data_IF_498225073747
#
_entry.id   IF_498225073747
#
_cell.length_a   1.000
_cell.length_b   1.000
_cell.length_c   1.000
_cell.angle_alpha   90.00
_cell.angle_beta   90.00
_cell.angle_gamma   90.00
#
_symmetry.space_group_name_H-M   'P 1'
#
loop_
_entity.id
_entity.type
_entity.pdbx_description
1 polymer ?
#
# COMPACT_ATOMS: atom_id res chain seq x y z
N UNK A 1 29.66 -40.10 -31.54
CA UNK A 1 29.16 -39.16 -29.52
C UNK A 1 28.43 -37.96 -30.02
N UNK A 2 27.08 -38.05 -29.75
CA UNK A 2 26.60 -36.44 -29.64
C UNK A 2 26.54 -36.16 -28.11
N UNK A 3 27.42 -34.87 -27.60
CA UNK A 3 27.42 -34.38 -26.73
C UNK A 3 25.89 -33.59 -26.61
N UNK A 4 24.90 -33.74 -26.01
CA UNK A 4 23.85 -33.10 -26.18
C UNK A 4 24.80 -31.44 -24.89
N UNK A 5 24.55 -30.50 -25.18
CA UNK A 5 24.65 -29.70 -24.88
C UNK A 5 23.99 -29.04 -23.73
N UNK A 6 23.89 -29.24 -22.49
CA UNK A 6 22.75 -28.62 -21.85
C UNK A 6 22.15 -27.17 -22.26
N UNK A 7 20.87 -27.16 -22.34
CA UNK A 7 20.26 -26.20 -22.85
C UNK A 7 20.27 -24.82 -21.71
N UNK A 8 20.72 -24.28 -21.75
CA UNK A 8 21.12 -22.99 -21.11
C UNK A 8 19.86 -22.22 -20.08
N UNK A 9 20.28 -21.72 -18.74
CA UNK A 9 18.95 -21.28 -17.60
C UNK A 9 18.42 -20.14 -18.46
N UNK A 10 17.04 -19.98 -17.68
CA UNK A 10 16.62 -18.49 -18.42
C UNK A 10 17.71 -17.40 -17.25
N UNK A 11 18.14 -17.57 -16.57
CA UNK A 11 18.81 -16.92 -15.48
C UNK A 11 20.29 -16.18 -16.98
N UNK A 12 20.75 -17.71 -17.48
CA UNK A 12 21.90 -17.33 -18.10
C UNK A 12 21.64 -16.72 -19.52
N UNK A 13 20.20 -16.54 -20.15
CA UNK A 13 20.08 -15.91 -21.49
C UNK A 13 19.48 -14.25 -21.39
N UNK A 14 19.43 -14.24 -20.11
CA UNK A 14 19.04 -12.55 -19.22
C UNK A 14 20.56 -12.19 -19.04
N UNK A 15 21.29 -13.07 -18.62
CA UNK A 15 22.72 -13.05 -18.52
C UNK A 15 23.48 -12.42 -20.15
N UNK A 16 23.26 -13.16 -21.08
CA UNK A 16 23.75 -12.94 -22.29
C UNK A 16 22.99 -11.47 -23.08
N UNK A 17 21.69 -11.57 -22.82
CA UNK A 17 20.85 -10.70 -23.22
C UNK A 17 21.59 -8.84 -22.52
N UNK A 18 21.37 -8.30 -21.45
CA UNK A 18 22.36 -7.93 -20.77
C UNK A 18 23.64 -7.49 -21.13
N UNK A 19 24.37 -8.57 -21.43
CA UNK A 19 25.92 -8.32 -22.05
C UNK A 19 27.22 -8.77 -20.84
N UNK A 20 26.60 -9.36 -19.33
CA UNK A 20 27.10 -9.76 -18.01
C UNK A 20 28.14 -10.97 -18.39
N UNK A 21 27.29 -11.39 -19.36
CA UNK A 21 28.75 -12.89 -19.95
C UNK A 21 29.92 -12.64 -20.47
N UNK A 22 31.17 -13.14 -19.79
CA UNK A 22 31.94 -13.35 -19.89
C UNK A 22 32.15 -14.01 -21.60
N UNK A 23 33.22 -13.55 -22.30
CA UNK A 23 33.29 -14.39 -23.82
C UNK A 23 33.22 -15.27 -24.41
N UNK A 24 33.78 -16.35 -23.58
CA UNK A 24 33.51 -17.73 -24.03
C UNK A 24 32.18 -18.22 -23.92
N UNK A 25 31.51 -17.67 -22.54
CA UNK A 25 30.13 -17.97 -22.38
C UNK A 25 29.31 -17.43 -23.25
N UNK A 26 29.53 -16.48 -23.59
CA UNK A 26 28.33 -15.67 -24.50
C UNK A 26 28.55 -15.97 -26.24
N UNK A 27 29.92 -16.72 -26.50
CA UNK A 27 29.66 -17.51 -27.96
C UNK A 27 29.08 -18.77 -27.49
N UNK A 28 28.92 -20.05 -26.25
CA UNK A 28 28.57 -20.75 -26.52
C UNK A 28 26.57 -20.69 -26.55
N UNK A 29 26.46 -19.59 -25.96
CA UNK A 29 24.80 -19.50 -25.64
C UNK A 29 24.16 -18.87 -26.98
N UNK A 30 25.14 -17.90 -27.79
CA UNK A 30 25.02 -18.01 -29.13
C UNK A 30 25.32 -18.64 -30.28
N UNK A 31 25.82 -19.55 -29.87
CA UNK A 31 26.05 -20.82 -30.67
C UNK A 31 24.83 -21.81 -30.42
N UNK A 32 24.50 -21.67 -29.31
CA UNK A 32 22.75 -22.99 -28.90
C UNK A 32 21.78 -22.09 -29.30
N UNK A 33 21.65 -20.50 -29.24
CA UNK A 33 20.05 -19.58 -29.86
C UNK A 33 20.32 -20.05 -31.64
N UNK A 34 21.94 -20.15 -32.09
CA UNK A 34 21.68 -20.47 -33.44
C UNK A 34 20.87 -21.81 -34.03
N UNK A 35 21.32 -22.76 -32.74
CA UNK A 35 19.90 -23.74 -32.93
C UNK A 35 18.73 -24.17 -32.73
N UNK A 36 18.35 -23.13 -31.44
CA UNK A 36 17.48 -23.58 -31.30
C UNK A 36 16.15 -21.48 -31.58
N UNK A 37 16.19 -21.72 -33.03
CA UNK A 37 15.29 -20.67 -33.54
C UNK A 37 13.89 -20.00 -32.21
N UNK A 38 13.31 -21.25 -32.10
CA UNK A 38 11.88 -20.80 -30.97
C UNK A 38 12.39 -20.07 -30.02
N UNK A 39 13.86 -20.53 -29.29
CA UNK A 39 14.11 -19.54 -28.23
C UNK A 39 14.85 -18.49 -28.63
N UNK A 40 15.56 -18.42 -29.51
CA UNK A 40 16.36 -17.17 -29.53
C UNK A 40 14.65 -16.18 -30.38
N UNK A 41 13.48 -16.60 -30.70
CA UNK A 41 12.36 -15.41 -30.57
C UNK A 41 11.64 -15.69 -29.43
N UNK A 42 12.36 -16.31 -28.59
CA UNK A 42 11.45 -15.74 -27.06
C UNK A 42 12.47 -14.50 -26.12
N UNK A 43 13.55 -14.79 -26.47
CA UNK A 43 14.71 -13.90 -26.42
C UNK A 43 14.83 -12.62 -26.91
N UNK A 44 14.23 -12.61 -28.23
CA UNK A 44 13.92 -11.32 -28.91
C UNK A 44 12.64 -10.41 -28.11
N UNK A 45 12.07 -11.40 -27.97
CA UNK A 45 10.62 -10.60 -27.09
C UNK A 45 10.93 -9.79 -25.75
N UNK A 46 12.07 -10.68 -25.06
CA UNK A 46 12.53 -10.37 -23.96
C UNK A 46 13.25 -8.93 -24.30
N UNK A 47 14.16 -8.93 -25.29
CA UNK A 47 14.72 -7.87 -25.88
C UNK A 47 13.81 -6.38 -25.77
N UNK A 48 12.80 -6.54 -26.78
CA UNK A 48 11.96 -5.59 -26.87
C UNK A 48 11.65 -4.94 -25.25
N UNK A 49 10.74 -5.86 -24.82
CA UNK A 49 10.10 -5.50 -23.68
C UNK A 49 10.87 -5.02 -22.59
N UNK A 50 12.65 -5.12 -22.98
CA UNK A 50 13.41 -4.14 -22.08
C UNK A 50 13.82 -3.11 -22.67
N UNK A 51 13.59 -2.60 -23.94
CA UNK A 51 14.36 -1.52 -24.79
C UNK A 51 12.99 -0.96 -24.59
N UNK A 52 11.64 -1.44 -24.63
CA UNK A 52 10.28 -0.63 -24.32
C UNK A 52 10.18 0.27 -22.88
N UNK A 53 10.74 -0.42 -22.17
CA UNK A 53 11.06 -0.14 -20.32
C UNK A 53 11.89 1.20 -20.74
N UNK A 54 13.66 0.90 -20.97
CA UNK A 54 14.43 2.08 -21.14
C UNK A 54 14.16 3.17 -21.66
N UNK A 55 13.44 3.26 -22.97
CA UNK A 55 12.71 4.29 -23.45
C UNK A 55 12.05 5.13 -22.84
N UNK A 56 10.81 4.61 -21.67
CA UNK A 56 10.03 5.15 -21.27
C UNK A 56 10.76 5.77 -19.72
N UNK A 57 11.62 5.10 -19.29
CA UNK A 57 12.04 5.36 -17.97
C UNK A 57 13.18 5.74 -18.12
N UNK A 58 14.29 6.59 -19.31
CA UNK A 58 15.30 7.25 -19.44
C UNK A 58 15.53 8.50 -18.96
N UNK A 59 14.12 9.09 -19.08
CA UNK A 59 13.86 10.50 -18.47
C UNK A 59 14.29 10.52 -17.10
N UNK A 60 13.97 9.40 -16.69
CA UNK A 60 14.19 8.91 -15.14
C UNK A 60 14.98 8.71 -14.61
N UNK A 61 16.13 7.68 -15.34
CA UNK A 61 17.19 7.41 -15.21
C UNK A 61 18.91 8.72 -15.18
N UNK A 62 17.89 9.79 -16.05
CA UNK A 62 19.10 10.93 -15.92
C UNK A 62 18.54 11.83 -14.87
N UNK A 63 17.81 11.38 -14.30
CA UNK A 63 17.66 12.54 -13.03
C UNK A 63 18.72 12.53 -11.84
N UNK A 64 19.35 13.54 -11.41
CA UNK A 64 20.76 13.62 -10.90
C UNK A 64 20.47 13.01 -9.39
N UNK A 65 20.43 12.01 -8.83
CA UNK A 65 20.46 11.38 -7.40
C UNK A 65 20.69 12.55 -6.62
N UNK A 66 19.14 12.46 -5.64
CA UNK A 66 19.70 13.23 -4.43
C UNK A 66 20.95 13.48 -3.44
N UNK A 67 21.38 14.09 -3.36
CA UNK A 67 22.71 14.41 -2.81
C UNK A 67 23.20 13.95 -1.79
N UNK A 68 21.87 13.39 -0.23
CA UNK A 68 22.27 12.64 0.89
C UNK A 68 22.74 11.33 0.65
N UNK A 69 21.96 10.71 -0.60
CA UNK A 69 22.44 9.23 -1.26
C UNK A 69 23.63 9.20 -1.96
N UNK A 70 23.90 10.23 -2.19
CA UNK A 70 25.29 10.21 -3.25
C UNK A 70 26.90 10.06 -1.83
N UNK A 71 26.18 10.68 -0.74
CA UNK A 71 27.14 10.64 0.12
C UNK A 71 27.49 9.63 1.01
N UNK A 72 25.89 9.04 1.16
CA UNK A 72 26.24 7.59 1.86
C UNK A 72 26.74 6.45 1.43
N UNK A 73 26.29 6.46 -0.57
CA UNK A 73 27.24 5.56 -1.13
C UNK A 73 28.69 5.59 -1.21
N UNK A 74 29.18 7.32 -1.21
CA UNK A 74 30.62 7.35 -1.23
C UNK A 74 31.28 7.18 0.32
N UNK A 75 30.15 7.56 1.38
CA UNK A 75 30.97 6.89 2.67
C UNK A 75 31.10 5.81 3.20
N UNK A 76 30.47 4.72 2.57
CA UNK A 76 30.53 3.50 2.61
C UNK A 76 31.98 2.84 2.62
N UNK A 77 32.49 2.39 2.73
CA UNK A 77 34.07 2.02 3.09
C UNK A 77 34.34 0.64 1.48
N UNK A 78 35.23 0.82 0.74
CA UNK A 78 35.37 0.22 -0.38
C UNK A 78 36.26 -0.87 0.37
N UNK A 79 35.24 -1.90 0.39
CA UNK A 79 35.52 -3.17 0.86
C UNK A 79 36.16 -4.10 -0.44
N UNK A 80 37.36 -3.72 -0.82
CA UNK A 80 37.50 -4.82 -1.59
C UNK A 80 38.19 -5.63 -1.84
N UNK A 81 36.58 -6.65 -1.27
CA UNK A 81 37.20 -8.12 -1.37
C UNK A 81 35.88 -8.96 -2.66
N UNK A 82 36.71 -8.89 -3.39
CA UNK A 82 36.89 -9.60 -4.61
C UNK A 82 35.66 -11.11 -4.73
N UNK A 83 35.40 -11.96 -3.65
CA UNK A 83 34.27 -12.60 -3.62
C UNK A 83 33.04 -12.02 -3.40
N UNK A 84 32.88 -10.79 -2.88
CA UNK A 84 31.21 -10.32 -3.25
C UNK A 84 30.35 -10.02 -4.61
N UNK A 85 30.94 -9.87 -5.20
CA UNK A 85 30.40 -9.79 -6.67
C UNK A 85 29.25 -10.18 -6.86
N UNK A 86 29.48 -11.85 -7.24
CA UNK A 86 28.01 -12.36 -7.51
C UNK A 86 27.00 -12.55 -6.38
N UNK A 87 26.97 -12.09 -5.42
CA UNK A 87 26.40 -11.53 -3.98
C UNK A 87 25.51 -10.19 -4.66
N UNK A 88 26.23 -9.41 -4.81
CA UNK A 88 25.96 -8.00 -5.07
C UNK A 88 24.56 -7.94 -6.50
N UNK A 89 24.74 -8.83 -7.39
CA UNK A 89 23.81 -8.71 -8.80
C UNK A 89 22.45 -9.12 -8.51
N UNK A 90 22.62 -10.47 -7.41
CA UNK A 90 21.40 -11.06 -6.51
C UNK A 90 20.45 -10.51 -5.78
N UNK A 91 21.31 -9.33 -5.28
CA UNK A 91 20.84 -8.15 -4.55
C UNK A 91 20.08 -7.33 -4.66
N UNK A 92 20.93 -6.52 -6.13
CA UNK A 92 20.53 -5.56 -7.56
C UNK A 92 18.99 -5.96 -8.05
N UNK A 93 19.16 -7.41 -8.74
CA UNK A 93 17.49 -8.07 -8.98
C UNK A 93 16.33 -8.13 -7.89
N UNK A 94 16.66 -8.09 -6.39
CA UNK A 94 15.83 -8.30 -5.22
C UNK A 94 15.80 -6.64 -5.05
N UNK A 95 16.65 -5.75 -5.02
CA UNK A 95 16.46 -4.65 -4.89
C UNK A 95 15.43 -3.93 -6.28
N UNK A 96 15.71 -4.14 -6.97
CA UNK A 96 14.76 -3.55 -8.14
C UNK A 96 13.53 -4.62 -8.78
N UNK A 97 13.29 -5.54 -7.84
CA UNK A 97 11.76 -6.09 -7.70
C UNK A 97 11.16 -5.64 -6.53
N UNK A 98 11.97 -4.91 -5.28
CA UNK A 98 11.25 -4.24 -4.48
C UNK A 98 11.19 -2.68 -4.03
N UNK A 99 12.01 -2.17 -5.16
CA UNK A 99 12.00 -0.65 -5.67
C UNK A 99 10.77 -0.91 -6.34
N UNK A 100 10.20 -1.90 -7.22
CA UNK A 100 9.20 -0.97 -8.42
C UNK A 100 7.83 -1.24 -7.67
N UNK A 101 8.25 -1.70 -6.38
CA UNK A 101 6.82 -1.80 -5.68
C UNK A 101 7.57 -0.87 -4.53
N UNK A 102 8.07 -0.58 -3.89
CA UNK A 102 8.50 1.03 -2.97
C UNK A 102 8.14 2.16 -3.61
N UNK A 103 8.94 2.59 -4.93
CA UNK A 103 8.71 3.88 -5.77
C UNK A 103 7.59 4.15 -5.69
N UNK A 104 6.45 3.59 -5.79
CA UNK A 104 5.18 4.12 -5.30
C UNK A 104 4.55 4.36 -3.77
N UNK A 105 5.65 4.54 -2.73
CA UNK A 105 5.12 4.70 -1.55
C UNK A 105 6.43 6.04 -0.80
N UNK A 106 7.79 6.16 -1.74
CA UNK A 106 8.39 6.86 -0.98
C UNK A 106 8.49 8.59 -1.85
N UNK A 107 7.77 9.12 -2.13
CA UNK A 107 7.30 10.64 -2.16
C UNK A 107 7.20 11.01 -0.71
N UNK A 108 7.64 11.26 -0.20
CA UNK A 108 7.67 11.98 1.29
C UNK A 108 8.68 12.12 2.33
N UNK A 109 9.80 12.78 1.81
CA UNK A 109 10.91 13.33 2.65
C UNK A 109 10.18 13.72 3.97
N UNK A 110 10.92 13.56 5.12
CA UNK A 110 10.46 14.16 6.55
C UNK A 110 10.73 13.05 7.54
N UNK A 111 12.22 13.22 7.81
CA UNK A 111 12.57 11.95 9.03
C UNK A 111 11.92 13.64 10.01
N UNK A 112 11.52 13.61 10.68
CA UNK A 112 10.72 14.29 11.96
C UNK A 112 10.91 12.63 12.98
N UNK A 113 12.04 12.50 14.03
CA UNK A 113 11.71 11.85 15.05
C UNK A 113 10.12 12.13 15.83
N UNK A 114 9.14 11.29 15.71
CA UNK A 114 8.26 11.86 16.64
C UNK A 114 6.99 10.07 16.32
N UNK A 115 7.22 8.93 17.15
CA UNK A 115 5.80 8.21 17.89
C UNK A 115 4.90 7.90 16.63
N UNK A 116 4.64 7.88 15.70
CA UNK A 116 3.33 7.09 14.84
C UNK A 116 3.22 5.56 15.46
N UNK A 117 2.10 5.54 16.07
CA UNK A 117 1.68 4.06 16.25
C UNK A 117 1.51 4.08 14.72
N UNK A 118 1.88 2.69 14.55
CA UNK A 118 2.24 1.79 12.88
C UNK A 118 1.05 1.58 12.33
N UNK A 119 -0.61 1.52 12.78
CA UNK A 119 -1.62 1.47 12.26
C UNK A 119 -1.99 2.59 11.38
N UNK A 120 -2.08 3.91 12.36
CA UNK A 120 -2.04 4.84 11.90
C UNK A 120 -1.51 5.36 10.16
N UNK A 121 -0.41 4.71 10.12
CA UNK A 121 -0.18 4.82 8.87
C UNK A 121 -0.40 3.67 7.58
N UNK A 122 -0.75 2.52 8.37
CA UNK A 122 -1.75 1.94 7.34
C UNK A 122 -3.30 2.23 7.33
N UNK A 123 -4.11 3.26 8.12
CA UNK A 123 -5.26 3.83 7.84
C UNK A 123 -4.84 4.59 7.12
N UNK A 124 -3.79 5.48 6.79
CA UNK A 124 -4.17 6.91 5.24
C UNK A 124 -3.50 5.58 4.35
N UNK A 125 -2.99 4.34 4.25
CA UNK A 125 -2.30 3.90 3.21
C UNK A 125 -3.89 2.93 2.82
N UNK A 126 -4.75 2.37 3.59
CA UNK A 126 -5.95 2.30 2.97
C UNK A 126 -6.77 2.87 2.22
N UNK A 127 -6.92 4.29 2.93
CA UNK A 127 -7.61 5.55 2.13
C UNK A 127 -7.24 5.85 1.02
N UNK A 128 -5.89 5.87 0.95
CA UNK A 128 -4.92 6.43 -1.12
C UNK A 128 -5.40 5.25 -1.52
N UNK A 129 -5.13 4.11 -0.95
CA UNK A 129 -5.51 2.81 -2.28
C UNK A 129 -7.22 2.81 -2.69
N UNK A 130 -8.10 2.86 -1.86
CA UNK A 130 -9.47 2.62 -2.00
C UNK A 130 -10.07 3.61 -2.41
N UNK A 131 -10.17 5.15 -2.22
CA UNK A 131 -10.43 6.43 -2.55
C UNK A 131 -10.57 6.74 -3.82
N UNK A 132 -9.84 6.40 -4.84
CA UNK A 132 -9.67 6.48 -6.32
C UNK A 132 -10.62 5.35 -7.06
N UNK A 133 -10.94 4.18 -6.29
CA UNK A 133 -11.91 3.38 -6.72
C UNK A 133 -13.46 3.75 -7.31
N UNK A 134 -14.20 3.31 -8.03
CA UNK A 134 -15.23 4.39 -8.49
C UNK A 134 -15.91 2.76 -9.03
N UNK A 135 -15.84 2.06 -9.21
CA UNK A 135 -16.59 0.47 -9.98
C UNK A 135 -16.90 -0.25 -8.15
N UNK A 136 -16.04 -0.43 -7.40
CA UNK A 136 -16.05 -1.43 -6.16
C UNK A 136 -15.98 -0.65 -5.41
N UNK A 137 -16.13 0.22 -4.53
CA UNK A 137 -15.43 1.71 -3.55
C UNK A 137 -15.49 0.58 -2.27
N UNK A 138 -16.16 -0.34 -2.17
CA UNK A 138 -16.37 -1.06 -0.97
C UNK A 138 -17.00 -2.88 -1.77
N UNK A 139 -16.96 -3.45 -0.13
CA UNK A 139 -16.76 -5.18 -0.27
C UNK A 139 -18.49 -5.04 -0.41
N UNK A 140 -18.86 -4.65 0.87
CA UNK A 140 -20.24 -4.61 1.21
C UNK A 140 -21.10 -2.97 0.80
N UNK A 141 -21.40 -2.91 -0.28
CA UNK A 141 -22.43 -1.58 -0.25
C UNK A 141 -23.58 -1.70 0.60
N UNK A 142 -23.64 -0.08 0.89
CA UNK A 142 -25.37 0.20 1.36
C UNK A 142 -25.96 0.88 0.65
N UNK A 143 -25.63 1.24 -0.57
CA UNK A 143 -25.90 2.38 -1.76
C UNK A 143 -27.69 1.57 -1.86
N UNK A 144 -28.62 2.50 -2.24
CA UNK A 144 -29.74 1.37 -2.62
C UNK A 144 -30.59 3.16 -2.69
N UNK A 145 -32.20 3.25 -3.48
CA UNK A 145 -32.87 3.70 -3.29
C UNK A 145 -34.26 3.63 -2.56
N UNK A 146 -33.97 3.07 -1.47
CA UNK A 146 -34.76 2.35 -0.19
C UNK A 146 -34.64 2.78 0.67
N UNK A 147 -35.30 3.64 1.62
CA UNK A 147 -34.59 3.68 3.31
C UNK A 147 -34.91 1.83 3.84
N UNK A 148 -35.36 1.80 3.52
CA UNK A 148 -35.53 0.22 4.02
C UNK A 148 -34.00 -1.15 3.62
N UNK A 149 -34.51 -0.88 2.79
CA UNK A 149 -32.94 -1.44 2.19
C UNK A 149 -32.23 -1.19 2.15
N UNK A 150 -31.51 -0.03 2.77
CA UNK A 150 -30.35 0.60 3.55
C UNK A 150 -30.18 0.25 4.53
N UNK A 151 -30.86 0.26 5.53
CA UNK A 151 -30.79 0.18 6.83
C UNK A 151 -30.82 -1.70 7.23
N UNK A 152 -31.06 -2.45 6.72
CA UNK A 152 -30.58 -3.89 6.49
C UNK A 152 -29.83 -3.90 5.82
N UNK A 153 -28.91 -3.50 4.70
CA UNK A 153 -27.90 -3.17 4.58
C UNK A 153 -26.54 -3.09 5.46
N UNK A 154 -26.55 -1.50 6.30
CA UNK A 154 -26.26 -1.08 7.51
C UNK A 154 -25.97 -2.22 8.25
N UNK A 155 -27.05 -2.70 8.61
CA UNK A 155 -27.15 -3.84 10.04
C UNK A 155 -26.30 -4.66 9.28
N UNK A 156 -26.76 -5.33 8.27
CA UNK A 156 -25.87 -6.47 7.51
C UNK A 156 -24.17 -6.59 7.47
N UNK A 157 -23.82 -5.27 6.99
CA UNK A 157 -22.07 -4.72 7.57
C UNK A 157 -21.40 -4.53 8.66
N UNK A 158 -22.59 -4.07 9.55
CA UNK A 158 -22.15 -3.53 11.04
C UNK A 158 -21.88 -4.96 11.55
N UNK A 159 -22.78 -6.01 11.12
CA UNK A 159 -22.47 -7.56 11.83
C UNK A 159 -21.75 -8.11 11.45
N UNK A 160 -21.51 -8.23 10.45
CA UNK A 160 -20.32 -8.81 9.02
C UNK A 160 -19.07 -8.40 9.54
N UNK A 161 -18.70 -6.96 9.63
CA UNK A 161 -17.25 -6.27 10.35
C UNK A 161 -16.75 -6.66 11.62
N UNK A 162 -18.35 -6.38 12.89
CA UNK A 162 -18.07 -7.09 14.11
C UNK A 162 -17.70 -8.25 14.08
N UNK A 163 -18.43 -9.42 13.39
CA UNK A 163 -17.93 -10.69 13.53
C UNK A 163 -16.51 -10.83 13.27
N UNK A 164 -16.06 -10.16 12.17
CA UNK A 164 -14.88 -10.22 11.66
C UNK A 164 -13.39 -9.72 12.80
N UNK A 165 -13.65 -8.57 13.02
CA UNK A 165 -12.99 -7.98 13.91
C UNK A 165 -12.74 -8.08 15.23
N UNK A 166 -13.85 -8.49 16.14
CA UNK A 166 -14.27 -8.80 17.31
C UNK A 166 -14.50 -7.97 18.19
N UNK A 167 -14.37 -6.84 17.89
CA UNK A 167 -15.20 -5.58 18.74
C UNK A 167 -16.04 -5.62 17.90
N UNK A 168 -17.56 -4.44 19.13
CA UNK A 168 -18.63 -3.98 18.27
C UNK A 168 -17.99 -2.76 17.17
N UNK A 169 -18.32 -3.06 15.63
CA UNK A 169 -18.19 -1.89 15.08
C UNK A 169 -19.92 -1.25 14.91
N UNK A 170 -20.06 0.30 15.10
CA UNK A 170 -20.92 1.07 14.57
C UNK A 170 -20.62 1.82 13.27
N UNK A 171 -21.40 1.71 12.67
CA UNK A 171 -21.64 2.88 11.31
C UNK A 171 -22.19 4.24 11.96
N UNK A 172 -21.70 5.52 11.52
CA UNK A 172 -21.80 6.92 12.19
C UNK A 172 -22.23 7.22 10.84
N UNK A 173 -23.96 8.24 11.72
CA UNK A 173 -24.39 9.38 10.45
C UNK A 173 -23.56 10.42 10.59
N UNK A 174 -23.27 10.26 9.31
CA UNK A 174 -22.65 11.91 8.77
C UNK A 174 -23.21 12.41 7.89
N UNK A 175 -24.59 12.35 7.90
CA UNK A 175 -25.12 12.84 6.90
C UNK A 175 -25.53 14.05 6.91
N UNK A 176 -25.95 14.80 8.45
CA UNK A 176 -25.73 16.27 8.46
C UNK A 176 -24.46 17.28 8.50
N UNK A 177 -23.87 16.81 8.00
CA UNK A 177 -22.32 17.07 7.84
C UNK A 177 -22.21 17.21 6.00
N UNK A 178 -23.11 16.24 5.26
CA UNK A 178 -23.15 16.34 3.48
C UNK A 178 -22.34 14.76 3.51
N UNK A 179 -21.94 13.50 4.04
CA UNK A 179 -21.38 12.72 3.72
C UNK A 179 -22.31 11.83 4.20
N UNK A 180 -22.43 10.49 3.59
CA UNK A 180 -23.26 9.73 3.52
C UNK A 180 -22.44 8.15 3.28
N UNK A 181 -23.13 7.34 3.91
CA UNK A 181 -22.18 6.14 4.14
C UNK A 181 -22.03 5.33 2.42
N UNK A 182 -20.89 4.99 2.08
CA UNK A 182 -20.78 4.17 0.62
C UNK A 182 -20.89 2.62 0.86
N UNK A 183 -20.27 2.12 2.38
CA UNK A 183 -20.48 1.11 2.80
C UNK A 183 -18.51 0.61 3.52
N UNK A 184 -18.36 -0.26 3.95
CA UNK A 184 -17.33 -1.12 4.34
C UNK A 184 -16.51 -1.95 3.41
N UNK A 185 -15.29 -2.02 4.30
CA UNK A 185 -14.39 -3.61 3.55
C UNK A 185 -13.62 -3.69 5.12
N UNK A 186 -13.53 -5.46 4.49
CA UNK A 186 -12.21 -6.09 5.60
C UNK A 186 -10.82 -5.82 5.07
N UNK A 187 -9.81 -5.30 6.06
CA UNK A 187 -8.11 -5.03 5.74
C UNK A 187 -7.24 -6.22 6.56
N UNK A 188 -6.16 -6.36 6.05
CA UNK A 188 -5.37 -7.08 6.92
C UNK A 188 -4.62 -5.87 7.76
N UNK A 189 -4.12 -6.03 8.74
CA UNK A 189 -3.85 -5.03 9.88
C UNK A 189 -2.64 -5.85 10.58
N UNK A 190 -1.78 -5.74 10.35
CA UNK A 190 -0.32 -5.75 11.40
C UNK A 190 -0.67 -7.02 12.24
N UNK A 191 -1.66 -8.07 10.82
CA UNK A 191 -1.50 -9.61 11.87
C UNK A 191 -2.78 -9.86 12.45
N UNK A 192 -3.26 -8.21 12.49
CA UNK A 192 -4.73 -8.56 12.60
C UNK A 192 -5.85 -8.15 11.96
N UNK A 193 -7.55 -8.52 11.91
CA UNK A 193 -8.39 -7.69 10.83
C UNK A 193 -8.66 -6.46 11.43
N UNK A 194 -8.33 -5.42 10.40
CA UNK A 194 -8.60 -4.12 10.53
C UNK A 194 -9.99 -3.49 9.59
N UNK A 195 -10.98 -2.73 9.69
CA UNK A 195 -12.32 -2.58 8.66
C UNK A 195 -11.88 -1.01 8.33
N UNK A 196 -12.03 -1.09 7.07
CA UNK A 196 -12.43 0.78 6.64
C UNK A 196 -13.88 0.65 5.95
N UNK A 197 -14.68 1.64 6.80
CA UNK A 197 -15.95 2.49 6.44
C UNK A 197 -15.53 3.57 5.38
N UNK A 198 -16.34 3.64 4.16
CA UNK A 198 -16.49 4.62 2.91
C UNK A 198 -17.16 5.91 3.28
N UNK A 199 -16.84 7.33 3.30
CA UNK A 199 -18.25 8.17 3.42
C UNK A 199 -17.92 8.70 2.31
N UNK A 200 -19.39 9.42 1.36
CA UNK A 200 -18.85 10.10 -0.11
C UNK A 200 -19.82 11.06 0.12
N UNK A 201 -19.29 12.56 0.31
CA UNK A 201 -20.16 13.82 -0.28
C UNK A 201 -20.56 14.12 -1.58
N UNK A 202 -21.70 14.98 -1.86
CA UNK A 202 -22.33 14.66 -3.51
C UNK A 202 -21.44 15.09 -4.14
N UNK A 203 -20.37 16.24 -3.91
CA UNK A 203 -19.26 16.32 -4.90
C UNK A 203 -18.13 15.47 -5.36
N UNK A 204 -18.55 14.07 -4.68
CA UNK A 204 -17.74 12.79 -5.12
C UNK A 204 -16.53 13.25 -3.64
N UNK A 205 -16.22 13.81 -2.99
CA UNK A 205 -15.53 14.26 -1.99
C UNK A 205 -15.48 12.78 -0.44
N UNK A 206 -14.59 12.11 -0.48
CA UNK A 206 -14.53 11.06 0.15
C UNK A 206 -13.87 10.92 1.50
N UNK A 207 -14.04 10.50 3.13
CA UNK A 207 -13.58 10.16 4.02
C UNK A 207 -13.71 8.86 4.40
N UNK A 208 -12.65 8.33 4.73
CA UNK A 208 -12.52 6.73 5.39
C UNK A 208 -12.49 7.04 6.71
N UNK A 209 -13.22 6.31 7.41
CA UNK A 209 -12.94 5.62 9.19
C UNK A 209 -12.10 4.37 9.24
N UNK A 210 -11.36 4.18 9.82
CA UNK A 210 -10.19 3.05 9.67
C UNK A 210 -10.80 2.43 10.95
N UNK A 211 -10.81 1.16 11.49
CA UNK A 211 -11.52 0.25 12.64
C UNK A 211 -10.44 -0.85 12.95
N UNK A 212 -10.07 -0.54 14.23
CA UNK A 212 -9.45 -1.67 14.47
C UNK A 212 -9.55 -2.39 16.28
N UNK A 213 -8.75 -3.23 16.78
CA UNK A 213 -8.92 -4.00 18.05
C UNK A 213 -7.07 -3.21 18.30
N UNK A 214 -7.24 -2.48 19.14
CA UNK A 214 -6.11 -1.26 19.48
C UNK A 214 -4.76 -2.64 20.26
N UNK A 215 -3.43 -1.92 20.41
CA UNK A 215 -2.81 -3.34 21.05
C UNK A 215 -2.70 -2.40 22.42
N UNK A 216 -2.57 -3.55 23.47
CA UNK A 216 -2.33 -2.80 24.12
C UNK A 216 -0.90 -2.00 24.92
N UNK A 217 -1.58 -0.98 25.20
CA UNK A 217 -0.56 0.27 25.95
C UNK A 217 -0.72 1.47 24.67
N UNK A 218 -1.77 1.31 23.46
CA UNK A 218 -1.89 2.04 22.74
C UNK A 218 -2.59 3.51 23.42
N UNK A 219 -2.25 4.53 23.33
CA UNK A 219 -2.16 6.16 23.93
C UNK A 219 -3.96 6.44 23.42
N UNK A 220 -4.72 6.35 24.16
CA UNK A 220 -6.05 6.64 24.38
C UNK A 220 -6.36 8.21 24.50
N UNK A 221 -5.39 8.84 22.74
CA UNK A 221 -5.38 10.33 22.93
C UNK A 221 -5.97 10.63 21.92
N UNK A 222 -7.06 11.81 21.70
CA UNK A 222 -7.62 12.16 20.26
C UNK A 222 -6.66 13.30 19.97
N UNK A 223 -5.86 12.32 18.85
CA UNK A 223 -4.61 13.03 17.98
C UNK A 223 -5.01 13.12 16.58
N UNK A 224 -4.29 14.41 16.50
CA UNK A 224 -4.15 15.14 14.59
C UNK A 224 -3.17 14.90 13.88
N UNK A 225 -2.93 14.14 12.64
CA UNK A 225 -1.82 14.64 11.98
C UNK A 225 -1.94 14.98 10.44
N UNK A 226 -1.32 15.90 9.39
CA UNK A 226 -1.15 15.90 7.95
C UNK A 226 -0.17 15.26 7.26
N UNK A 227 -0.07 14.65 6.74
CA UNK A 227 0.93 14.28 5.68
C UNK A 227 0.38 13.93 4.31
N UNK A 228 1.38 14.37 3.24
CA UNK A 228 0.89 14.86 1.98
C UNK A 228 -0.52 15.31 1.41
N UNK A 229 -1.23 16.22 2.16
CA UNK A 229 -1.95 16.58 1.90
C UNK A 229 -3.75 16.19 3.00
N UNK A 230 -2.91 14.55 3.24
CA UNK A 230 -4.21 13.98 3.65
C UNK A 230 -3.91 14.40 5.04
N UNK A 231 -5.34 14.84 6.00
CA UNK A 231 -5.64 15.15 7.35
C UNK A 231 -6.04 13.30 7.75
N UNK A 232 -5.64 13.32 8.99
CA UNK A 232 -6.29 12.24 9.99
C UNK A 232 -6.22 12.93 11.33
N UNK A 233 -7.54 12.27 12.36
CA UNK A 233 -7.68 12.20 13.29
C UNK A 233 -7.71 10.61 13.70
N UNK A 234 -7.05 10.68 14.94
CA UNK A 234 -7.44 9.25 15.23
C UNK A 234 -7.34 9.19 17.16
N UNK A 235 -7.81 8.21 17.65
CA UNK A 235 -8.12 7.67 18.91
C UNK A 235 -8.19 6.22 19.27
N UNK A 236 -8.69 6.14 20.65
CA UNK A 236 -9.23 4.78 21.18
C UNK A 236 -10.52 4.64 21.86
N UNK A 237 -10.94 4.50 21.75
CA UNK A 237 -12.82 4.49 22.79
C UNK A 237 -13.14 3.07 22.70
N UNK A 238 -13.92 2.36 23.80
CA UNK A 238 -14.67 1.44 23.75
C UNK A 238 -13.75 0.22 23.70
N UNK A 239 -12.61 -0.11 23.57
CA UNK A 239 -11.88 -0.93 22.84
C UNK A 239 -11.52 -1.22 21.59
N UNK A 240 -11.69 -0.47 20.85
CA UNK A 240 -11.49 -0.15 19.29
C UNK A 240 -10.80 1.45 18.92
N UNK A 241 -9.87 1.18 17.77
CA UNK A 241 -9.10 2.18 17.82
C UNK A 241 -9.99 2.85 16.32
N UNK A 242 -9.97 4.30 16.45
CA UNK A 242 -10.58 5.14 15.04
C UNK A 242 -9.64 5.92 14.48
N UNK A 243 -9.61 5.95 13.16
CA UNK A 243 -8.76 6.58 12.35
C UNK A 243 -9.42 7.44 11.35
N UNK A 244 -10.36 8.59 11.57
CA UNK A 244 -10.78 9.60 10.32
C UNK A 244 -9.49 9.98 9.42
N UNK A 245 -9.78 9.61 8.00
CA UNK A 245 -8.46 9.87 7.00
C UNK A 245 -9.57 10.74 5.76
N UNK A 246 -8.81 12.02 5.56
CA UNK A 246 -9.81 12.98 4.03
C UNK A 246 -8.89 13.64 3.68
N UNK A 247 -9.08 13.73 2.81
CA UNK A 247 -8.42 15.31 1.83
C UNK A 247 -8.99 16.24 2.44
N UNK A 248 -9.40 17.28 3.33
CA UNK A 248 -9.91 18.16 3.40
C UNK A 248 -9.57 18.69 5.15
N UNK A 249 -9.75 20.19 4.34
CA UNK A 249 -9.14 21.50 5.80
C UNK A 249 -9.22 20.58 7.05
N UNK A 250 -8.54 21.27 8.10
CA UNK A 250 -8.28 20.43 9.36
C UNK A 250 -9.59 20.67 10.17
N UNK A 251 -10.40 21.93 10.24
CA UNK A 251 -11.54 21.95 10.85
C UNK A 251 -12.61 21.41 10.45
N UNK A 252 -13.15 21.14 8.74
CA UNK A 252 -13.98 20.41 8.49
C UNK A 252 -13.39 18.54 8.74
N UNK A 253 -12.45 18.52 8.75
CA UNK A 253 -11.75 16.73 9.48
C UNK A 253 -12.12 16.59 10.64
N UNK A 254 -12.12 17.63 11.95
CA UNK A 254 -12.37 17.42 12.98
C UNK A 254 -13.58 17.37 13.20
N UNK A 255 -14.77 18.18 12.94
CA UNK A 255 -15.92 18.27 12.63
C UNK A 255 -16.73 17.01 12.51
N UNK A 256 -16.37 16.61 11.62
CA UNK A 256 -15.88 14.92 11.35
C UNK A 256 -16.00 14.11 12.44
N UNK A 257 -14.73 14.20 12.84
CA UNK A 257 -14.06 13.39 13.59
C UNK A 257 -14.51 13.54 15.16
N UNK A 258 -15.29 14.88 15.46
CA UNK A 258 -16.07 15.11 17.16
C UNK A 258 -17.45 14.25 17.07
N UNK A 259 -18.36 14.50 15.92
CA UNK A 259 -19.27 13.58 14.88
C UNK A 259 -18.82 11.92 15.62
N UNK A 260 -18.11 11.55 15.14
CA UNK A 260 -17.97 10.42 15.09
C UNK A 260 -17.57 9.77 16.62
N UNK A 261 -17.14 10.85 16.90
CA UNK A 261 -16.02 10.38 18.73
C UNK A 261 -17.66 11.04 19.63
N UNK A 262 -17.96 11.57 19.44
CA UNK A 262 -19.82 11.84 20.85
C UNK A 262 -20.51 10.32 19.81
N UNK A 263 -21.18 9.91 18.76
CA UNK A 263 -21.58 8.89 18.74
C UNK A 263 -21.18 7.43 18.88
N UNK A 264 -19.72 7.74 19.32
CA UNK A 264 -18.97 6.58 19.90
C UNK A 264 -18.98 6.67 21.30
N UNK A 265 -19.31 7.60 22.09
CA UNK A 265 -19.28 7.98 23.94
C UNK A 265 -20.74 7.71 23.88
N UNK A 266 -21.75 7.84 23.49
CA UNK A 266 -22.72 8.31 23.82
C UNK A 266 -23.81 7.00 24.28
N UNK A 267 -22.99 6.08 24.26
CA UNK A 267 -24.17 4.81 23.90
C UNK A 267 -23.97 3.80 25.16
N UNK A 268 -22.15 3.70 25.45
CA UNK A 268 -21.42 3.43 26.31
C UNK A 268 -21.87 3.81 28.00
N UNK A 269 -22.37 4.86 28.47
CA UNK A 269 -23.30 5.33 28.98
C UNK A 269 -24.45 4.65 29.17
N UNK A 270 -24.86 3.85 28.54
CA UNK A 270 -26.58 3.01 28.23
C UNK A 270 -26.37 1.44 28.47
N UNK A 271 -25.15 1.35 28.68
CA UNK A 271 -24.68 -0.43 28.72
C UNK A 271 -23.68 -0.60 30.40
N UNK A 272 -23.79 0.62 31.13
CA UNK A 272 -23.39 0.70 32.66
C UNK A 272 -23.61 -0.64 33.35
N UNK A 273 -23.16 -1.31 33.83
CA UNK A 273 -23.66 -2.74 34.85
C UNK A 273 -24.56 -2.13 35.84
N UNK A 274 -26.08 -2.72 35.42
CA UNK A 274 -27.12 -3.24 36.68
C UNK A 274 -26.32 -4.65 37.51
#
# INVERSE_FOLDING_TARGET
>A
MNASTPSPTDARLQAWLDGELPPPERQAVETWLQAHPEEAARVRLWAADRDALRQRLDAELAEPLPEPWVQRLQAAPANDSAWRRPALAAALALATGLAGFAAGRWSGGGTALATATPWVQRAAAAHAVYVPEKRHPVEVSVRGDDGQAIAAQEQHLAAWLTKRLTVPVKLFDLQARGYQLVGGRLLPDGGAPGAQLMYERADGGRVTVYLRKPEAGTPAAFQYREQDGLGQFYWVEGGAGYALTGALPKAELLALAEAIYQQGVGDNAAHGPR
#
